data_IF_786843789785
#
_entry.id   IF_786843789785
#
_cell.length_a   1.000
_cell.length_b   1.000
_cell.length_c   1.000
_cell.angle_alpha   90.00
_cell.angle_beta   90.00
_cell.angle_gamma   90.00
#
_symmetry.space_group_name_H-M   'P 1'
#
loop_
_entity.id
_entity.type
_entity.pdbx_description
1 polymer ?
#
# COMPACT_ATOMS: atom_id res chain seq x y z
N UNK A 1 -14.89 8.98 -3.54
CA UNK A 1 -14.39 7.89 -2.97
C UNK A 1 -14.22 6.56 -3.31
N UNK A 2 -12.81 6.27 -3.63
CA UNK A 2 -12.64 4.84 -4.23
C UNK A 2 -12.40 3.97 -3.13
N UNK A 3 -12.66 2.42 -3.40
CA UNK A 3 -12.16 1.52 -2.26
C UNK A 3 -11.51 0.66 -3.08
N UNK A 4 -9.98 0.53 -2.65
CA UNK A 4 -8.77 0.00 -3.72
C UNK A 4 -8.52 -1.12 -2.29
N UNK A 5 -8.31 -2.35 -3.10
CA UNK A 5 -7.94 -3.93 -2.63
C UNK A 5 -6.50 -3.98 -2.91
N UNK A 6 -5.63 -3.91 -1.69
CA UNK A 6 -4.22 -4.52 -1.68
C UNK A 6 -3.82 -5.89 -1.20
N UNK A 7 -2.87 -6.81 -1.30
CA UNK A 7 -2.55 -8.24 -0.50
C UNK A 7 -1.83 -7.58 0.44
N UNK A 8 -1.64 -7.92 1.55
CA UNK A 8 -0.18 -8.11 2.36
C UNK A 8 -0.02 -9.10 3.10
N UNK A 9 1.07 -9.29 3.13
CA UNK A 9 1.77 -10.87 3.82
C UNK A 9 1.62 -10.90 5.55
N UNK A 10 1.51 -11.77 5.93
CA UNK A 10 0.87 -12.56 6.78
C UNK A 10 2.05 -11.86 8.00
N UNK A 11 3.84 -11.67 7.70
CA UNK A 11 4.74 -11.07 8.53
C UNK A 11 4.62 -9.79 8.91
N UNK A 12 3.86 -9.10 7.93
CA UNK A 12 3.64 -7.44 7.65
C UNK A 12 2.41 -7.32 7.97
N UNK A 13 1.18 -7.94 8.55
CA UNK A 13 -0.34 -7.61 8.40
C UNK A 13 -0.73 -7.26 9.66
N UNK A 14 0.35 -6.95 11.08
CA UNK A 14 -0.19 -6.52 12.47
C UNK A 14 0.90 -5.40 12.70
N UNK A 15 1.87 -5.28 12.13
CA UNK A 15 2.95 -4.17 11.86
C UNK A 15 2.49 -3.17 11.14
N UNK A 16 2.25 -3.41 9.68
CA UNK A 16 1.49 -2.13 8.95
C UNK A 16 0.17 -1.72 9.51
N UNK A 17 -0.88 -2.80 9.84
CA UNK A 17 -1.94 -1.89 10.72
C UNK A 17 -1.87 -0.73 11.53
N UNK A 18 -0.69 -1.00 12.34
CA UNK A 18 -0.28 0.35 13.50
C UNK A 18 0.74 1.87 12.93
N UNK A 19 0.64 1.07 11.76
CA UNK A 19 1.11 2.63 10.94
C UNK A 19 0.48 3.17 10.79
N UNK A 20 0.83 4.72 10.54
CA UNK A 20 0.02 5.66 10.00
C UNK A 20 0.67 6.08 9.03
N UNK A 21 1.95 5.64 8.34
CA UNK A 21 2.49 6.10 6.90
C UNK A 21 2.85 4.45 6.14
N UNK A 22 2.21 4.16 4.53
CA UNK A 22 2.84 3.52 3.94
C UNK A 22 3.68 3.83 2.68
N UNK A 23 4.97 2.99 2.40
CA UNK A 23 5.10 3.26 1.04
C UNK A 23 4.68 1.86 -0.03
N UNK A 24 4.55 2.23 -1.02
CA UNK A 24 3.90 1.60 -2.20
C UNK A 24 4.46 1.84 -3.67
N UNK A 25 4.33 1.22 -4.17
CA UNK A 25 4.34 1.33 -5.90
C UNK A 25 3.68 2.09 -6.38
N UNK A 26 3.85 3.27 -7.21
CA UNK A 26 2.68 3.97 -7.62
C UNK A 26 1.87 3.10 -8.53
N UNK A 27 2.28 2.08 -8.91
CA UNK A 27 0.93 1.47 -9.90
C UNK A 27 -0.36 1.49 -9.95
N UNK A 28 -1.15 2.31 -9.34
CA UNK A 28 -2.32 2.73 -9.13
C UNK A 28 -2.76 3.94 -8.64
N UNK A 29 -4.34 4.31 -8.93
CA UNK A 29 -4.60 5.84 -8.77
C UNK A 29 -5.09 5.73 -7.41
N UNK A 30 -4.72 6.77 -6.53
CA UNK A 30 -4.97 7.08 -5.00
C UNK A 30 -5.17 8.30 -4.74
N UNK A 31 -6.16 8.61 -3.88
CA UNK A 31 -6.90 10.23 -3.87
C UNK A 31 -7.16 9.93 -2.12
N UNK A 32 -6.84 11.59 -1.78
CA UNK A 32 -6.98 11.61 -0.13
C UNK A 32 -8.77 11.23 -0.23
N UNK A 33 -9.26 10.80 1.04
CA UNK A 33 -10.54 9.89 1.31
C UNK A 33 -10.93 8.83 0.90
N UNK A 34 -10.10 8.26 0.37
CA UNK A 34 -10.31 6.74 -0.94
C UNK A 34 -9.75 5.83 0.12
N UNK A 35 -10.37 4.83 0.77
CA UNK A 35 -10.47 3.50 1.23
C UNK A 35 -9.36 2.68 0.69
N UNK A 36 -8.54 2.18 1.68
CA UNK A 36 -7.42 1.07 0.80
C UNK A 36 -7.72 -0.33 1.97
N UNK A 37 -8.00 -1.41 1.62
CA UNK A 37 -8.67 -2.45 2.18
C UNK A 37 -7.57 -3.55 1.64
N UNK A 38 -6.71 -3.63 2.98
CA UNK A 38 -5.71 -4.69 3.14
C UNK A 38 -5.79 -5.91 3.34
N UNK A 39 -5.84 -6.80 2.28
CA UNK A 39 -6.34 -8.31 2.35
C UNK A 39 -4.76 -9.08 2.59
N UNK A 40 -5.09 -10.01 3.64
CA UNK A 40 -3.95 -10.90 4.10
C UNK A 40 -3.68 -11.88 3.02
N UNK A 41 -2.68 -11.86 2.37
CA UNK A 41 -2.10 -13.57 1.67
C UNK A 41 -1.29 -13.74 1.75
N UNK A 42 -1.22 -15.06 2.15
CA UNK A 42 -0.47 -16.36 2.27
C UNK A 42 0.42 -16.84 0.86
N UNK A 43 1.36 -16.33 0.80
CA UNK A 43 2.37 -16.72 -0.64
C UNK A 43 2.52 -18.05 -0.60
N UNK A 44 2.70 -18.82 0.46
CA UNK A 44 2.89 -20.78 0.90
C UNK A 44 1.89 -21.02 0.22
N UNK A 45 0.43 -21.20 0.46
CA UNK A 45 -1.08 -21.44 0.08
C UNK A 45 -1.55 -20.62 -1.03
N UNK A 46 -0.74 -19.71 -1.58
CA UNK A 46 -1.23 -18.71 -2.29
C UNK A 46 -2.88 -18.56 -2.52
N UNK A 47 -3.28 -18.70 -1.13
CA UNK A 47 -4.85 -18.02 -0.80
C UNK A 47 -5.07 -17.22 0.13
N UNK A 48 -6.16 -16.47 -0.07
CA UNK A 48 -6.74 -14.79 1.17
C UNK A 48 -6.84 -15.92 2.40
N UNK A 49 -6.36 -15.49 3.66
CA UNK A 49 -6.76 -16.11 4.77
C UNK A 49 -8.07 -15.69 5.39
N UNK A 50 -8.45 -14.43 5.09
CA UNK A 50 -9.64 -13.83 5.41
C UNK A 50 -9.47 -13.08 6.28
N UNK A 51 -8.32 -12.53 6.62
CA UNK A 51 -8.17 -11.53 7.56
C UNK A 51 -8.13 -10.36 6.26
N UNK A 52 -8.33 -9.32 6.92
CA UNK A 52 -8.44 -7.43 6.30
C UNK A 52 -8.57 -6.67 7.59
N UNK A 53 -7.68 -5.20 7.29
CA UNK A 53 -8.31 -4.36 7.50
C UNK A 53 -8.30 -3.04 6.45
N UNK A 54 -8.45 -2.01 6.83
CA UNK A 54 -9.20 -0.80 6.04
C UNK A 54 -8.56 0.56 6.78
N UNK A 55 -8.24 1.15 5.88
CA UNK A 55 -7.38 2.58 6.16
C UNK A 55 -7.89 3.61 5.33
N UNK A 56 -8.16 4.45 5.89
CA UNK A 56 -8.53 5.91 5.15
C UNK A 56 -7.54 6.68 4.68
N UNK A 57 -7.65 7.29 3.52
CA UNK A 57 -6.03 8.01 2.96
C UNK A 57 -6.17 9.27 3.87
N UNK A 58 -5.44 9.73 4.59
CA UNK A 58 -5.49 11.18 4.54
C UNK A 58 -4.91 12.51 3.14
N UNK A 59 -3.33 11.67 3.10
CA UNK A 59 -2.39 12.47 2.43
C UNK A 59 -2.07 11.53 1.23
N UNK A 60 -1.65 12.30 0.59
CA UNK A 60 -0.69 11.00 -0.72
C UNK A 60 0.19 12.25 -1.35
N UNK A 61 1.72 11.91 -1.36
CA UNK A 61 2.91 12.21 -1.99
C UNK A 61 3.71 11.15 -2.99
N UNK A 62 3.30 11.58 -4.37
CA UNK A 62 4.03 10.83 -5.16
C UNK A 62 5.52 11.43 -5.52
N UNK A 63 6.05 10.12 -5.40
CA UNK A 63 7.67 10.72 -6.08
C UNK A 63 7.90 9.88 -7.42
N UNK A 64 8.16 10.38 -8.42
CA UNK A 64 7.94 10.12 -9.68
C UNK A 64 9.37 10.09 -10.22
N UNK A 65 10.54 10.20 -9.70
CA UNK A 65 12.06 9.96 -9.93
C UNK A 65 12.82 9.03 -8.70
N UNK A 66 12.35 7.45 -7.88
CA UNK A 66 12.91 7.29 -6.55
C UNK A 66 14.51 6.20 -7.12
N UNK A 67 14.30 6.60 -8.37
CA UNK A 67 15.41 5.69 -9.34
C UNK A 67 17.03 6.16 -8.93
N UNK A 68 16.76 7.24 -7.99
CA UNK A 68 17.98 7.94 -6.97
C UNK A 68 18.06 7.44 -5.91
N UNK A 69 17.56 6.88 -5.08
CA UNK A 69 17.34 5.83 -3.88
C UNK A 69 17.04 4.25 -4.34
N UNK A 70 16.66 3.96 -5.20
CA UNK A 70 15.98 2.46 -5.41
C UNK A 70 16.61 2.02 -6.58
N UNK A 71 16.74 0.82 -7.13
CA UNK A 71 16.97 0.39 -8.34
C UNK A 71 16.02 -0.37 -9.25
N UNK A 72 14.77 -0.68 -8.15
CA UNK A 72 13.81 -1.60 -8.83
C UNK A 72 13.31 -1.59 -9.88
N UNK A 73 13.36 -2.22 -11.42
CA UNK A 73 12.52 -1.60 -12.31
C UNK A 73 11.37 -1.28 -12.18
N UNK A 74 10.92 -1.94 -11.51
CA UNK A 74 8.70 -0.96 -11.44
C UNK A 74 8.70 0.21 -10.40
N UNK A 75 9.77 0.42 -9.77
CA UNK A 75 9.71 1.89 -9.40
C UNK A 75 10.00 3.20 -10.06
N UNK A 76 11.30 2.67 -10.69
CA UNK A 76 11.67 3.43 -11.81
C UNK A 76 10.43 3.82 -12.87
N UNK A 77 9.50 2.77 -13.19
CA UNK A 77 8.10 3.00 -13.96
C UNK A 77 7.27 4.16 -13.35
N UNK A 78 7.15 3.58 -12.33
CA UNK A 78 5.77 4.03 -11.81
C UNK A 78 6.26 5.17 -10.27
N UNK A 79 7.26 4.77 -10.59
CA UNK A 79 7.49 5.82 -8.78
C UNK A 79 7.06 5.39 -7.67
N UNK A 80 6.64 6.01 -6.89
CA UNK A 80 6.46 5.85 -5.49
C UNK A 80 5.55 6.55 -4.63
N UNK A 81 4.21 5.76 -4.28
CA UNK A 81 3.44 6.32 -3.02
C UNK A 81 4.08 6.84 -1.74
N UNK A 82 4.07 7.76 -1.18
CA UNK A 82 4.26 7.75 0.47
C UNK A 82 2.75 8.05 1.41
N UNK A 83 1.94 7.42 1.63
CA UNK A 83 0.87 7.44 2.04
C UNK A 83 0.55 7.58 3.41
N UNK A 84 -0.50 8.36 3.52
CA UNK A 84 -0.86 9.16 5.36
C UNK A 84 -2.17 8.85 5.80
N UNK A 85 -2.89 7.86 6.77
CA UNK A 85 -3.32 7.40 7.12
C UNK A 85 -4.78 8.13 7.85
N UNK A 86 -5.39 8.25 8.02
CA UNK A 86 -6.26 9.09 8.69
C UNK A 86 -6.64 7.77 10.07
N UNK A 87 -6.37 8.81 10.94
CA UNK A 87 -6.51 8.16 13.05
C UNK A 87 -7.82 7.70 13.20
#
# INVERSE_FOLDING_TARGET
MATIRKKIWPDMFDKDQLLTLDFRCADFEVHPGDVIIFQEWDPQTKQYTGREYRKVVKQVVKCESPTRYWTPEQLEKHGMYLLEWEK
#
